data_IF_650742761355
#
_entry.id   IF_650742761355
#
_cell.length_a   1.000
_cell.length_b   1.000
_cell.length_c   1.000
_cell.angle_alpha   90.00
_cell.angle_beta   90.00
_cell.angle_gamma   90.00
#
_symmetry.space_group_name_H-M   'P 1'
#
loop_
_entity.id
_entity.type
_entity.pdbx_description
1 polymer ?
#
# COMPACT_ATOMS: atom_id res chain seq x y z
N UNK A 1 -19.58 -48.80 -20.33
CA UNK A 1 -19.86 -48.20 -18.80
C UNK A 1 -18.71 -47.17 -18.86
N UNK A 2 -18.54 -45.71 -19.62
CA UNK A 2 -17.18 -44.75 -19.60
C UNK A 2 -18.84 -43.73 -19.22
N UNK A 3 -18.72 -43.22 -18.15
CA UNK A 3 -18.89 -42.44 -17.71
C UNK A 3 -18.19 -41.35 -17.64
N UNK A 4 -18.83 -40.30 -18.44
CA UNK A 4 -18.16 -39.08 -18.50
C UNK A 4 -17.63 -38.46 -17.53
N UNK A 5 -16.06 -38.09 -17.27
CA UNK A 5 -15.32 -37.86 -16.54
C UNK A 5 -15.08 -35.74 -16.74
N UNK A 6 -15.27 -35.59 -18.11
CA UNK A 6 -15.21 -33.98 -18.27
C UNK A 6 -15.70 -32.91 -16.99
N UNK A 7 -17.18 -33.67 -16.60
CA UNK A 7 -17.94 -32.37 -15.62
C UNK A 7 -17.46 -31.95 -14.45
N UNK A 8 -16.33 -33.20 -14.01
CA UNK A 8 -15.92 -32.02 -13.02
C UNK A 8 -14.55 -31.36 -12.60
N UNK A 9 -14.45 -31.15 -14.14
CA UNK A 9 -13.18 -30.19 -14.24
C UNK A 9 -13.59 -28.68 -13.81
N UNK A 10 -14.77 -28.12 -14.67
CA UNK A 10 -15.44 -26.89 -14.10
C UNK A 10 -15.61 -26.20 -13.35
N UNK A 11 -16.01 -27.08 -11.81
CA UNK A 11 -15.91 -26.15 -10.81
C UNK A 11 -14.82 -25.99 -10.39
N UNK A 12 -13.81 -26.36 -10.19
CA UNK A 12 -12.43 -26.14 -9.36
C UNK A 12 -11.55 -25.23 -9.70
N UNK A 13 -11.61 -24.32 -10.90
CA UNK A 13 -11.05 -23.07 -11.20
C UNK A 13 -11.54 -21.59 -10.36
N UNK A 14 -12.89 -21.67 -9.81
CA UNK A 14 -13.41 -20.34 -9.25
C UNK A 14 -12.92 -20.55 -7.68
N UNK A 15 -12.37 -21.51 -7.25
CA UNK A 15 -11.83 -21.36 -5.84
C UNK A 15 -10.64 -20.96 -5.71
N UNK A 16 -10.21 -21.67 -6.29
CA UNK A 16 -8.62 -21.71 -6.76
C UNK A 16 -7.96 -20.63 -6.99
N UNK A 17 -8.69 -19.88 -7.77
CA UNK A 17 -8.49 -18.05 -7.89
C UNK A 17 -8.55 -17.15 -7.28
N UNK A 18 -9.18 -17.67 -5.82
CA UNK A 18 -9.27 -16.46 -4.56
C UNK A 18 -8.12 -16.69 -3.59
N UNK A 19 -6.91 -17.44 -3.62
CA UNK A 19 -6.15 -17.58 -2.88
C UNK A 19 -4.75 -17.25 -3.51
N UNK A 20 -4.43 -16.89 -4.43
CA UNK A 20 -3.11 -16.08 -4.60
C UNK A 20 -3.18 -14.78 -4.71
N UNK A 21 -3.84 -14.28 -3.75
CA UNK A 21 -3.65 -12.86 -3.32
C UNK A 21 -3.87 -12.04 -1.47
N UNK A 22 -2.72 -12.96 -1.12
CA UNK A 22 -2.50 -12.37 0.12
C UNK A 22 -1.86 -11.20 0.45
N UNK A 23 -1.67 -10.54 -0.96
CA UNK A 23 -0.65 -9.51 -0.61
C UNK A 23 -1.93 -8.43 0.14
N UNK A 24 -1.31 -7.75 0.93
CA UNK A 24 -1.97 -6.78 1.75
C UNK A 24 -2.44 -5.46 0.66
N UNK A 25 -3.14 -5.71 -0.18
CA UNK A 25 -4.14 -4.62 -0.76
C UNK A 25 -4.08 -3.23 0.45
N UNK A 26 -3.55 -1.96 -0.19
CA UNK A 26 -3.54 -0.37 0.28
C UNK A 26 -5.59 -0.50 0.43
N UNK A 27 -6.04 -0.11 1.72
CA UNK A 27 -7.09 0.19 1.19
C UNK A 27 -7.40 1.54 0.35
N UNK A 28 -8.67 1.53 0.04
CA UNK A 28 -8.20 2.29 -1.48
C UNK A 28 -8.03 3.86 -0.92
N UNK A 29 -8.45 4.48 0.14
CA UNK A 29 -7.44 5.80 0.27
C UNK A 29 -6.05 5.80 0.36
N UNK A 30 -5.40 4.78 0.82
CA UNK A 30 -3.65 4.71 0.50
C UNK A 30 -3.46 4.25 -1.12
N UNK A 31 -4.01 3.67 -1.56
CA UNK A 31 -3.61 3.51 -2.94
C UNK A 31 -3.72 5.04 -3.50
N UNK A 32 -5.12 5.71 -3.04
CA UNK A 32 -5.41 7.13 -4.03
C UNK A 32 -4.06 7.96 -3.29
N UNK A 33 -3.62 8.01 -2.41
CA UNK A 33 -2.66 8.67 -1.82
C UNK A 33 -0.74 8.42 -2.17
N UNK A 34 -1.00 7.00 -2.97
CA UNK A 34 0.30 6.64 -3.52
C UNK A 34 1.19 7.32 -4.33
N UNK A 35 2.15 7.98 -4.58
CA UNK A 35 2.60 8.91 -5.27
C UNK A 35 1.59 10.13 -5.53
N UNK A 36 1.05 10.73 -4.50
CA UNK A 36 0.71 12.32 -4.54
C UNK A 36 1.44 12.98 -3.98
N UNK A 37 1.86 14.09 -4.10
CA UNK A 37 2.29 15.37 -3.87
C UNK A 37 2.05 15.10 -2.51
N UNK A 38 3.34 15.55 -1.59
CA UNK A 38 3.36 15.50 -0.31
C UNK A 38 2.72 17.02 0.19
N UNK A 39 1.88 17.66 -0.44
CA UNK A 39 1.17 18.84 0.58
C UNK A 39 0.00 18.09 0.12
N UNK A 40 -0.64 17.57 -0.19
CA UNK A 40 -1.79 16.80 -0.19
C UNK A 40 -2.14 15.96 1.15
N UNK A 41 -2.94 16.42 2.33
CA UNK A 41 -2.78 16.45 3.38
C UNK A 41 -3.01 14.11 3.91
N UNK A 42 -2.77 13.76 4.84
CA UNK A 42 -2.83 12.42 5.19
C UNK A 42 -4.79 12.41 5.00
N UNK A 43 -5.16 11.11 5.06
CA UNK A 43 -6.26 10.76 5.24
C UNK A 43 -6.74 10.23 7.00
N UNK A 44 -8.03 10.41 6.79
CA UNK A 44 -7.81 10.40 8.11
C UNK A 44 -7.46 8.46 9.61
N UNK A 45 -6.88 7.98 8.44
CA UNK A 45 -6.96 6.54 9.25
C UNK A 45 -4.63 6.56 9.31
N UNK A 46 -4.56 7.69 8.62
CA UNK A 46 -2.93 7.57 8.88
C UNK A 46 -2.55 8.14 9.92
N UNK A 47 -2.04 7.11 10.90
CA UNK A 47 -1.60 7.79 12.58
C UNK A 47 -0.01 8.02 11.84
N UNK A 48 0.39 9.55 12.39
CA UNK A 48 1.76 10.12 12.32
C UNK A 48 2.57 9.25 13.45
N UNK A 49 3.40 8.76 13.17
CA UNK A 49 4.65 8.07 14.22
C UNK A 49 5.83 8.78 14.46
N UNK A 50 5.87 9.25 13.51
CA UNK A 50 7.78 10.08 13.55
C UNK A 50 7.30 11.39 12.58
N UNK A 51 8.39 12.35 12.84
CA UNK A 51 8.80 13.38 12.25
C UNK A 51 9.99 13.36 12.19
N UNK A 52 10.80 12.80 11.19
CA UNK A 52 12.52 13.14 11.37
C UNK A 52 12.82 14.40 10.82
N UNK A 53 13.94 15.29 10.96
CA UNK A 53 14.64 16.50 10.53
C UNK A 53 16.00 16.21 10.07
N UNK A 54 16.83 15.27 8.37
CA UNK A 54 18.05 14.98 8.36
C UNK A 54 18.70 16.71 8.57
N UNK A 55 19.17 17.15 9.46
CA UNK A 55 20.32 18.23 9.66
C UNK A 55 19.40 19.68 8.57
N UNK A 56 18.55 19.68 8.97
CA UNK A 56 17.87 21.23 8.22
C UNK A 56 17.09 21.21 6.97
N UNK A 57 17.77 20.06 6.11
CA UNK A 57 18.00 19.89 4.67
C UNK A 57 16.24 19.10 4.05
N UNK A 58 16.28 18.08 4.91
CA UNK A 58 15.10 17.24 4.78
C UNK A 58 13.94 17.00 5.73
N UNK A 59 13.25 17.45 6.30
CA UNK A 59 11.68 17.14 6.77
C UNK A 59 11.17 15.79 6.35
N UNK A 60 10.56 15.10 7.06
CA UNK A 60 10.46 13.54 6.65
C UNK A 60 9.22 13.42 7.56
N UNK A 61 8.24 12.98 7.41
CA UNK A 61 7.03 12.16 7.89
C UNK A 61 6.57 11.31 7.91
N UNK A 62 6.68 9.62 8.62
CA UNK A 62 6.35 8.51 8.67
C UNK A 62 4.77 8.48 9.51
N UNK A 63 3.98 7.60 8.77
CA UNK A 63 2.66 7.01 9.02
C UNK A 63 2.58 5.54 8.77
N UNK A 64 1.63 5.58 9.79
CA UNK A 64 0.92 4.32 9.54
C UNK A 64 -0.81 4.18 9.24
N UNK A 65 -0.92 2.99 7.94
CA UNK A 65 -2.04 3.18 8.14
C UNK A 65 -2.83 2.02 8.96
N UNK A 66 -4.14 3.08 9.71
CA UNK A 66 -4.73 2.16 11.01
C UNK A 66 -5.49 1.01 10.75
N UNK A 67 -5.93 0.80 9.60
CA UNK A 67 -7.00 -0.21 8.72
C UNK A 67 -5.77 -1.44 8.00
N UNK A 68 -5.25 -0.88 7.41
CA UNK A 68 -4.39 -1.75 6.27
C UNK A 68 -3.04 -1.69 6.49
N UNK A 69 -2.45 -1.63 7.92
CA UNK A 69 -1.01 -1.33 8.25
C UNK A 69 -0.03 -0.88 7.32
N UNK A 70 -0.42 -0.22 6.23
CA UNK A 70 0.32 0.82 5.47
C UNK A 70 1.32 1.59 5.76
N UNK A 71 2.58 1.39 5.70
CA UNK A 71 3.52 2.31 6.23
C UNK A 71 4.00 3.38 5.34
N UNK A 72 3.46 4.64 5.69
CA UNK A 72 3.92 5.64 4.40
C UNK A 72 4.99 6.60 4.56
N UNK A 73 5.94 7.32 4.15
CA UNK A 73 6.50 8.23 3.93
C UNK A 73 5.77 9.51 3.23
N UNK A 74 6.10 10.73 3.39
CA UNK A 74 6.31 12.11 2.81
C UNK A 74 7.29 12.56 3.14
N UNK A 75 7.52 13.41 2.24
CA UNK A 75 9.06 14.29 2.42
C UNK A 75 8.84 15.62 1.88
N UNK A 76 8.64 16.83 3.26
CA UNK A 76 8.37 18.01 3.48
C UNK A 76 9.16 19.19 2.93
N UNK A 77 10.47 18.97 2.69
CA UNK A 77 11.82 19.81 2.54
C UNK A 77 12.58 18.66 1.38
N UNK A 78 12.95 20.15 0.84
CA UNK A 78 14.11 19.40 -0.20
C UNK A 78 13.26 19.58 -2.16
N UNK A 79 14.44 18.54 -2.79
CA UNK A 79 13.62 18.73 -3.78
C UNK A 79 12.12 18.84 -4.58
N UNK A 80 11.49 19.60 -5.06
CA UNK A 80 9.94 19.32 -5.11
C UNK A 80 9.90 18.25 -5.54
N UNK A 81 10.48 17.46 -6.57
CA UNK A 81 10.28 16.43 -7.59
C UNK A 81 9.99 15.21 -6.33
N UNK A 82 10.74 15.11 -5.32
CA UNK A 82 11.44 14.30 -4.49
C UNK A 82 10.17 14.17 -3.09
N UNK A 83 9.05 15.78 -3.41
CA UNK A 83 8.22 15.69 -2.37
C UNK A 83 6.93 14.88 -2.54
N UNK A 84 6.75 13.74 -2.39
CA UNK A 84 5.74 12.88 -2.23
C UNK A 84 5.18 12.07 -1.50
N UNK A 85 4.12 11.49 -1.78
CA UNK A 85 3.89 10.44 -0.47
C UNK A 85 4.34 9.18 -1.13
N UNK A 86 5.61 8.19 -0.35
CA UNK A 86 5.87 6.99 -0.51
C UNK A 86 5.58 5.49 -0.03
N UNK A 87 4.82 4.93 -0.35
CA UNK A 87 4.85 3.57 0.51
C UNK A 87 5.70 2.92 0.83
N UNK A 88 6.32 2.70 2.14
CA UNK A 88 7.12 1.98 2.43
C UNK A 88 7.25 0.32 2.99
N UNK A 89 6.01 0.19 2.60
CA UNK A 89 5.00 -1.42 2.44
C UNK A 89 5.22 -2.11 1.29
N UNK A 90 6.09 -1.60 0.09
CA UNK A 90 6.69 -3.12 -0.50
C UNK A 90 8.23 -3.21 -0.03
N UNK A 91 8.08 -4.39 -0.08
CA UNK A 91 9.61 -5.00 0.28
C UNK A 91 10.27 -4.60 1.80
N UNK A 92 9.93 -5.34 2.71
CA UNK A 92 10.68 -5.74 3.90
C UNK A 92 11.22 -7.27 3.60
N UNK A 93 12.25 -7.51 2.30
CA UNK A 93 12.87 -8.35 2.45
C UNK A 93 14.26 -8.29 1.54
#
# INVERSE_FOLDING_TARGET
>A
MERDSSEYRSESVAWESTLMDLWIQPCAACADLYGQPASKGPHDRLKLNNRGAEKDVRAEEHYTCVRCKAVFARILAGESHKQIWMLLNASQH
#
